data_IF_801579639153
#
_entry.id   IF_801579639153
#
_cell.length_a   1.000
_cell.length_b   1.000
_cell.length_c   1.000
_cell.angle_alpha   90.00
_cell.angle_beta   90.00
_cell.angle_gamma   90.00
#
_symmetry.space_group_name_H-M   'P 1'
#
loop_
_entity.id
_entity.type
_entity.pdbx_description
1 polymer ?
#
# COMPACT_ATOMS: atom_id res chain seq x y z
N UNK A 1 -6.39 42.91 30.68
CA UNK A 1 -7.69 41.20 30.99
C UNK A 1 -7.32 40.91 28.92
N UNK A 2 -6.37 39.83 29.08
CA UNK A 2 -5.70 39.70 27.83
C UNK A 2 -6.96 38.64 27.44
N UNK A 3 -6.80 38.32 26.18
CA UNK A 3 -7.83 36.99 25.48
C UNK A 3 -6.73 36.63 24.44
N UNK A 4 -6.53 35.09 25.02
CA UNK A 4 -5.49 34.31 23.89
C UNK A 4 -6.58 32.90 23.09
N UNK A 5 -6.29 33.84 22.41
CA UNK A 5 -7.35 32.86 20.90
C UNK A 5 -6.45 31.74 20.49
N UNK A 6 -6.39 30.41 21.73
CA UNK A 6 -5.35 29.34 21.17
C UNK A 6 -5.74 28.53 19.61
N UNK A 7 -5.49 29.40 18.95
CA UNK A 7 -6.11 29.01 17.27
C UNK A 7 -5.03 27.75 17.01
N UNK A 8 -5.29 26.28 17.25
CA UNK A 8 -4.69 24.86 17.54
C UNK A 8 -4.96 24.68 15.98
N UNK A 9 -4.10 25.22 14.95
CA UNK A 9 -3.59 24.70 13.45
C UNK A 9 -3.06 23.06 13.26
N UNK A 10 -3.50 22.07 13.80
CA UNK A 10 -2.84 20.80 13.40
C UNK A 10 -2.42 20.52 12.09
N UNK A 11 -1.74 21.22 11.44
CA UNK A 11 -1.06 20.67 10.37
C UNK A 11 -0.66 19.19 10.98
N UNK A 12 -2.08 18.21 10.55
CA UNK A 12 -1.26 16.64 10.02
C UNK A 12 -1.36 16.97 8.94
N UNK A 13 0.53 16.64 8.77
CA UNK A 13 1.36 17.12 7.54
C UNK A 13 1.34 15.60 7.35
N UNK A 14 0.39 14.88 6.62
CA UNK A 14 0.32 13.72 5.81
C UNK A 14 1.92 13.51 5.31
N UNK A 15 2.77 12.80 5.77
CA UNK A 15 3.51 12.20 5.08
C UNK A 15 3.72 10.91 4.31
N UNK A 16 3.06 11.23 3.10
CA UNK A 16 2.63 9.99 1.71
C UNK A 16 3.92 10.36 1.16
N UNK A 17 4.99 10.13 1.37
CA UNK A 17 6.29 10.17 0.86
C UNK A 17 6.78 8.51 1.50
N UNK A 18 7.59 7.98 0.41
CA UNK A 18 8.58 6.77 0.17
C UNK A 18 7.63 5.75 0.08
N UNK A 19 6.88 5.12 -1.40
CA UNK A 19 6.20 4.11 -1.81
C UNK A 19 7.08 3.81 -3.06
N UNK A 20 7.73 3.82 -3.69
CA UNK A 20 8.39 4.40 -4.54
C UNK A 20 10.00 3.26 -5.54
N UNK A 21 10.21 2.46 -4.51
CA UNK A 21 10.51 1.01 -4.94
C UNK A 21 9.82 -0.50 -5.14
N UNK A 22 9.43 -0.79 -6.39
CA UNK A 22 9.58 -1.71 -6.70
C UNK A 22 9.35 -2.10 -8.14
N UNK A 23 8.44 -1.14 -8.91
CA UNK A 23 8.59 -1.24 -10.59
C UNK A 23 10.03 -0.73 -11.12
N UNK A 24 10.47 -2.40 -11.38
CA UNK A 24 11.69 -1.37 -11.76
C UNK A 24 12.27 -2.98 -13.41
N UNK A 25 11.54 -3.96 -13.41
CA UNK A 25 12.61 -5.12 -14.21
C UNK A 25 11.20 -5.40 -14.86
N UNK A 26 11.32 -6.45 -16.22
CA UNK A 26 10.54 -7.08 -17.11
C UNK A 26 9.84 -5.94 -17.73
N UNK A 27 10.60 -5.04 -18.13
CA UNK A 27 10.17 -3.75 -19.13
C UNK A 27 10.63 -3.73 -20.42
N UNK A 28 11.26 -4.29 -20.96
CA UNK A 28 11.23 -4.22 -23.07
C UNK A 28 11.11 -5.55 -23.58
N UNK A 29 10.29 -5.72 -24.75
CA UNK A 29 9.90 -6.83 -25.43
C UNK A 29 9.08 -7.01 -26.51
N UNK A 30 9.61 -7.00 -28.13
CA UNK A 30 8.53 -7.31 -29.24
C UNK A 30 7.28 -6.85 -30.16
N UNK A 31 7.42 -5.29 -30.19
CA UNK A 31 7.10 -4.33 -30.95
C UNK A 31 8.36 -3.24 -31.06
N UNK A 32 9.06 -3.34 -31.94
CA UNK A 32 9.38 -2.99 -33.36
C UNK A 32 7.82 -4.05 -33.83
N UNK A 33 7.10 -3.62 -34.29
CA UNK A 33 6.14 -4.94 -35.61
C UNK A 33 5.97 -6.22 -35.02
N UNK A 34 5.17 -6.59 -34.91
CA UNK A 34 4.11 -8.19 -35.43
C UNK A 34 4.14 -7.36 -36.29
N UNK A 35 4.79 -7.68 -37.76
CA UNK A 35 5.11 -9.17 -38.37
C UNK A 35 6.64 -9.21 -38.29
N UNK A 36 7.04 -10.41 -37.92
CA UNK A 36 7.03 -11.30 -36.83
C UNK A 36 7.24 -10.42 -35.52
N UNK A 37 7.27 -10.36 -34.53
CA UNK A 37 7.65 -9.37 -33.31
C UNK A 37 9.07 -9.26 -33.47
N UNK A 38 9.54 -8.18 -33.26
CA UNK A 38 11.22 -7.71 -33.43
C UNK A 38 11.42 -7.49 -31.82
N UNK A 39 11.31 -8.55 -31.14
CA UNK A 39 11.85 -8.93 -30.33
C UNK A 39 13.55 -9.09 -30.53
N UNK A 40 14.08 -8.35 -29.87
CA UNK A 40 15.49 -7.86 -30.57
C UNK A 40 16.37 -8.56 -29.83
N UNK A 41 16.31 -9.93 -29.59
CA UNK A 41 17.07 -10.92 -29.48
C UNK A 41 18.81 -11.40 -28.33
N UNK A 42 19.35 -10.28 -27.72
CA UNK A 42 20.08 -11.05 -26.34
C UNK A 42 21.54 -12.27 -26.32
N UNK A 43 22.40 -12.19 -25.89
CA UNK A 43 23.08 -12.20 -24.58
C UNK A 43 24.25 -11.61 -23.86
N UNK A 44 24.88 -11.67 -22.76
CA UNK A 44 25.38 -10.47 -22.34
C UNK A 44 26.48 -11.35 -21.45
N UNK A 45 26.18 -12.60 -20.92
CA UNK A 45 26.90 -13.91 -20.48
C UNK A 45 26.77 -15.07 -21.69
N UNK A 46 27.28 -14.89 -22.53
CA UNK A 46 27.77 -13.86 -23.28
C UNK A 46 27.65 -14.49 -25.06
N UNK A 47 26.80 -15.86 -24.92
CA UNK A 47 25.87 -15.97 -26.56
C UNK A 47 24.95 -16.41 -26.69
N UNK A 48 24.27 -15.35 -27.35
CA UNK A 48 23.01 -15.81 -27.89
C UNK A 48 22.70 -13.60 -28.97
N UNK A 49 21.84 -14.07 -29.73
CA UNK A 49 21.99 -13.45 -30.88
C UNK A 49 21.39 -12.37 -31.42
N UNK A 50 21.00 -11.22 -30.48
CA UNK A 50 20.81 -9.89 -31.09
C UNK A 50 20.80 -9.32 -29.32
N UNK A 51 20.20 -8.20 -28.99
CA UNK A 51 19.76 -7.90 -27.44
C UNK A 51 18.58 -8.01 -26.19
N UNK A 52 17.65 -8.88 -26.16
CA UNK A 52 16.03 -9.79 -26.30
C UNK A 52 16.50 -11.44 -26.20
N UNK A 53 17.50 -11.71 -25.37
CA UNK A 53 17.52 -13.34 -25.01
C UNK A 53 18.54 -13.26 -23.76
N UNK A 54 18.88 -12.52 -23.11
CA UNK A 54 20.23 -12.37 -22.59
C UNK A 54 20.36 -13.47 -21.64
N UNK A 55 21.39 -14.19 -21.52
CA UNK A 55 21.72 -15.46 -20.52
C UNK A 55 23.51 -15.67 -20.22
N UNK A 56 23.63 -16.87 -19.28
CA UNK A 56 24.86 -16.86 -17.99
C UNK A 56 25.72 -17.40 -18.69
N UNK A 57 27.09 -17.08 -18.34
CA UNK A 57 27.57 -17.42 -16.48
C UNK A 57 27.56 -16.40 -15.60
N UNK A 58 26.95 -15.78 -15.34
CA UNK A 58 25.15 -17.25 -14.87
C UNK A 58 23.98 -16.15 -14.90
N UNK A 59 23.91 -15.56 -15.92
CA UNK A 59 23.20 -14.06 -15.77
C UNK A 59 22.43 -13.79 -16.51
N UNK A 60 21.45 -12.57 -16.19
CA UNK A 60 20.73 -11.23 -17.50
C UNK A 60 19.96 -11.58 -18.36
N UNK A 61 19.14 -10.77 -18.45
CA UNK A 61 18.34 -10.84 -20.03
C UNK A 61 17.50 -9.23 -20.21
N UNK A 62 17.56 -8.73 -21.43
CA UNK A 62 16.51 -7.49 -21.91
C UNK A 62 16.14 -7.73 -23.01
N UNK A 63 15.19 -6.98 -23.50
CA UNK A 63 14.52 -7.51 -24.97
C UNK A 63 13.67 -6.02 -26.14
N UNK A 64 13.45 -4.85 -25.80
CA UNK A 64 12.54 -3.82 -27.04
C UNK A 64 11.16 -4.48 -27.00
N UNK A 65 10.11 -3.95 -26.92
CA UNK A 65 9.01 -4.09 -27.33
C UNK A 65 7.42 -4.25 -26.46
N UNK A 66 6.40 -4.62 -27.36
CA UNK A 66 5.64 -5.25 -26.64
C UNK A 66 5.28 -7.18 -26.91
N UNK A 67 5.08 -8.26 -26.23
CA UNK A 67 4.89 -9.68 -26.41
C UNK A 67 5.67 -10.81 -26.62
N UNK A 68 6.91 -10.64 -25.92
CA UNK A 68 7.73 -11.72 -25.93
C UNK A 68 8.64 -12.05 -24.25
N UNK A 69 9.86 -12.56 -24.75
CA UNK A 69 10.42 -12.12 -23.40
C UNK A 69 11.68 -12.44 -23.09
N UNK A 70 12.60 -12.49 -22.18
CA UNK A 70 13.95 -12.45 -21.58
C UNK A 70 14.42 -13.55 -20.39
N UNK A 71 15.08 -14.29 -20.62
CA UNK A 71 15.34 -15.52 -19.82
C UNK A 71 17.14 -15.45 -18.69
N UNK A 72 16.53 -14.81 -17.71
CA UNK A 72 17.92 -14.75 -16.98
C UNK A 72 18.53 -15.80 -16.29
N UNK A 73 18.50 -16.92 -16.64
CA UNK A 73 19.82 -18.57 -15.86
C UNK A 73 21.29 -17.73 -15.68
N UNK A 74 21.59 -18.00 -14.47
CA UNK A 74 21.84 -19.54 -14.29
C UNK A 74 22.28 -19.26 -12.57
N UNK A 75 22.56 -17.75 -11.98
CA UNK A 75 23.05 -18.10 -10.54
C UNK A 75 22.95 -16.75 -9.84
N UNK A 76 24.45 -17.04 -9.37
CA UNK A 76 25.23 -15.68 -8.84
C UNK A 76 24.33 -13.94 -8.87
N UNK A 77 24.22 -13.69 -9.68
CA UNK A 77 22.78 -12.81 -9.61
C UNK A 77 22.66 -12.55 -11.15
N UNK A 78 21.38 -12.55 -12.30
CA UNK A 78 20.92 -12.50 -13.04
C UNK A 78 20.15 -11.39 -13.99
N UNK A 79 20.33 -9.94 -13.98
CA UNK A 79 19.52 -8.74 -14.55
C UNK A 79 18.61 -9.01 -15.49
N UNK A 80 17.19 -9.76 -15.71
CA UNK A 80 16.23 -9.44 -17.31
C UNK A 80 15.73 -8.14 -16.96
N UNK A 81 14.82 -8.39 -18.39
CA UNK A 81 13.72 -7.36 -18.70
C UNK A 81 12.74 -7.81 -20.05
N UNK A 82 11.46 -7.46 -19.75
CA UNK A 82 10.18 -7.75 -21.11
C UNK A 82 9.35 -7.22 -20.80
N UNK A 83 8.74 -5.74 -21.65
CA UNK A 83 7.83 -5.05 -21.66
C UNK A 83 6.49 -5.08 -22.26
N UNK A 84 5.53 -4.98 -22.73
CA UNK A 84 4.46 -4.64 -23.25
C UNK A 84 3.47 -5.18 -23.50
N UNK A 85 2.19 -5.90 -24.39
CA UNK A 85 0.98 -6.55 -24.16
C UNK A 85 1.62 -7.64 -24.75
N UNK A 86 1.51 -8.96 -23.48
CA UNK A 86 2.03 -10.18 -24.05
C UNK A 86 3.42 -10.50 -23.61
N UNK A 87 3.71 -9.85 -22.36
CA UNK A 87 5.71 -10.08 -22.20
C UNK A 87 5.87 -10.25 -21.00
N UNK A 88 7.35 -10.89 -21.13
CA UNK A 88 7.41 -12.33 -19.68
C UNK A 88 9.18 -12.62 -19.78
N UNK A 89 9.81 -11.64 -18.94
CA UNK A 89 11.33 -11.85 -18.61
C UNK A 89 11.64 -12.32 -16.94
N UNK A 90 12.18 -13.34 -16.83
CA UNK A 90 12.75 -14.02 -15.06
C UNK A 90 14.37 -13.40 -14.95
N UNK A 91 14.64 -12.56 -13.86
CA UNK A 91 15.66 -11.84 -13.31
C UNK A 91 16.37 -12.33 -12.37
N UNK A 92 17.46 -12.31 -11.42
CA UNK A 92 18.23 -10.99 -11.88
C UNK A 92 18.86 -10.74 -10.53
N UNK A 93 19.49 -9.43 -11.10
CA UNK A 93 21.04 -8.74 -10.22
C UNK A 93 22.17 -8.81 -11.32
N UNK A 94 22.80 -8.41 -10.16
CA UNK A 94 24.70 -8.71 -10.76
C UNK A 94 25.92 -9.24 -10.33
N UNK A 95 26.35 -10.18 -9.59
CA UNK A 95 27.26 -10.94 -9.03
C UNK A 95 27.44 -11.55 -7.36
N UNK A 96 26.37 -11.83 -6.74
CA UNK A 96 26.46 -13.07 -5.88
C UNK A 96 26.00 -14.54 -5.69
N UNK A 97 24.55 -14.19 -5.22
CA UNK A 97 23.75 -15.59 -5.11
C UNK A 97 22.55 -15.09 -5.10
N UNK A 98 21.82 -14.78 -6.66
CA UNK A 98 20.43 -15.38 -7.18
C UNK A 98 20.61 -16.23 -7.57
N UNK A 99 21.13 -17.56 -7.30
CA UNK A 99 20.74 -18.79 -7.64
C UNK A 99 18.82 -18.64 -7.12
N UNK A 100 18.32 -18.77 -7.82
CA UNK A 100 16.47 -18.16 -7.60
C UNK A 100 17.25 -16.48 -7.17
N UNK A 101 16.54 -15.48 -7.65
CA UNK A 101 16.23 -15.35 -9.23
C UNK A 101 15.46 -13.65 -8.61
N UNK A 102 15.41 -12.97 -9.63
CA UNK A 102 14.46 -11.39 -9.70
C UNK A 102 13.08 -11.40 -10.91
N UNK A 103 12.63 -10.11 -11.02
CA UNK A 103 11.17 -9.96 -12.32
C UNK A 103 10.40 -9.22 -11.87
N UNK A 104 10.00 -8.05 -12.06
CA UNK A 104 9.12 -7.04 -12.52
C UNK A 104 8.19 -7.19 -13.95
N UNK A 105 7.00 -6.68 -14.07
CA UNK A 105 6.72 -6.74 -15.37
C UNK A 105 5.75 -5.32 -15.98
N UNK A 106 5.86 -5.24 -17.15
CA UNK A 106 4.59 -3.87 -17.55
C UNK A 106 3.86 -4.28 -19.12
N UNK A 107 2.61 -4.18 -19.40
CA UNK A 107 2.24 -4.27 -20.38
C UNK A 107 0.87 -4.94 -20.39
N UNK A 108 -0.41 -4.82 -20.92
CA UNK A 108 -1.43 -5.26 -20.62
C UNK A 108 -1.57 -7.16 -21.18
N UNK A 109 -1.40 -7.66 -20.06
CA UNK A 109 -1.05 -9.43 -19.87
C UNK A 109 0.23 -9.13 -20.10
N UNK A 110 1.06 -9.08 -19.40
CA UNK A 110 2.25 -9.13 -18.56
C UNK A 110 3.04 -9.92 -17.20
N UNK A 111 3.61 -10.94 -17.51
CA UNK A 111 4.15 -11.94 -16.00
C UNK A 111 5.16 -11.66 -15.76
N UNK A 112 4.94 -11.72 -14.27
CA UNK A 112 6.47 -11.46 -13.53
C UNK A 112 6.93 -12.25 -12.00
N UNK A 113 7.92 -12.17 -11.80
CA UNK A 113 8.71 -13.66 -11.22
C UNK A 113 10.23 -12.84 -10.08
N UNK A 114 10.54 -12.59 -9.72
CA UNK A 114 11.50 -12.04 -8.46
C UNK A 114 11.31 -13.37 -7.80
N UNK A 115 11.80 -14.80 -7.98
CA UNK A 115 12.04 -15.76 -7.21
C UNK A 115 13.13 -15.44 -6.31
N UNK A 116 13.53 -14.87 -5.02
CA UNK A 116 14.76 -14.60 -4.74
C UNK A 116 15.34 -15.90 -3.54
N UNK A 117 16.64 -15.90 -3.69
CA UNK A 117 17.06 -15.70 -2.18
C UNK A 117 16.89 -13.94 -1.53
N UNK A 118 17.41 -13.23 -2.32
CA UNK A 118 16.68 -12.03 -2.53
C UNK A 118 15.79 -11.08 -3.41
N UNK A 119 14.71 -10.52 -3.02
CA UNK A 119 13.73 -10.50 -4.40
C UNK A 119 12.42 -9.96 -3.53
N UNK A 120 11.49 -9.59 -4.87
CA UNK A 120 11.33 -8.09 -5.38
C UNK A 120 10.02 -8.15 -6.33
N UNK A 121 9.23 -9.22 -6.90
CA UNK A 121 8.25 -9.46 -8.48
C UNK A 121 7.42 -8.21 -8.24
N UNK A 122 6.89 -8.24 -9.61
CA UNK A 122 6.01 -7.74 -10.04
C UNK A 122 5.04 -8.79 -10.83
N UNK A 123 4.15 -7.64 -12.43
CA UNK A 123 3.31 -7.62 -13.13
C UNK A 123 2.75 -6.58 -13.44
N UNK A 124 2.37 -5.49 -14.35
CA UNK A 124 2.08 -4.54 -14.42
C UNK A 124 1.46 -3.71 -15.56
N UNK A 125 -0.36 -3.16 -15.47
CA UNK A 125 -1.19 -3.73 -16.72
C UNK A 125 -2.62 -3.08 -16.16
N UNK A 126 -3.62 -3.09 -17.06
CA UNK A 126 -4.62 -3.66 -16.93
C UNK A 126 -4.22 -5.34 -17.23
N UNK A 127 -4.80 -6.40 -16.29
CA UNK A 127 -4.59 -7.52 -16.51
C UNK A 127 -2.80 -7.40 -16.35
N UNK A 128 -2.20 -7.03 -14.69
CA UNK A 128 -0.92 -6.98 -14.04
C UNK A 128 -0.94 -6.99 -13.39
N UNK A 129 -0.33 -8.12 -12.94
CA UNK A 129 -0.05 -9.06 -11.01
C UNK A 129 1.13 -8.72 -10.31
N UNK A 130 1.65 -7.46 -9.98
CA UNK A 130 2.74 -7.50 -9.45
C UNK A 130 2.99 -8.26 -8.15
N UNK A 131 3.83 -9.49 -8.34
CA UNK A 131 4.42 -10.90 -7.73
C UNK A 131 5.60 -10.02 -7.02
N UNK A 132 5.79 -11.06 -5.50
CA UNK A 132 7.54 -10.39 -4.92
C UNK A 132 8.11 -12.19 -3.57
N UNK A 133 9.23 -12.42 -4.57
CA UNK A 133 9.51 -13.01 -3.35
C UNK A 133 10.94 -13.23 -3.42
N UNK A 134 11.90 -13.35 -1.63
CA UNK A 134 13.29 -13.54 -1.47
C UNK A 134 13.42 -15.27 -0.56
N UNK A 135 13.96 -15.50 0.43
CA UNK A 135 14.21 -16.31 1.03
C UNK A 135 14.76 -15.72 2.92
N UNK A 136 14.87 -16.97 3.59
CA UNK A 136 14.16 -16.47 5.35
C UNK A 136 15.81 -16.27 6.26
N UNK A 137 16.69 -15.15 5.62
CA UNK A 137 18.04 -14.73 7.06
C UNK A 137 19.14 -14.26 6.37
N UNK A 138 19.60 -13.70 7.59
CA UNK A 138 20.89 -13.35 6.98
C UNK A 138 22.03 -13.57 5.54
N UNK A 139 21.63 -15.17 5.22
CA UNK A 139 22.77 -15.45 4.35
C UNK A 139 22.17 -15.03 2.66
N UNK A 140 21.64 -13.99 2.31
CA UNK A 140 21.46 -13.52 1.47
C UNK A 140 19.39 -14.08 0.85
N UNK A 141 19.16 -13.63 2.45
CA UNK A 141 17.57 -14.26 2.19
C UNK A 141 16.66 -13.86 3.00
N UNK A 142 15.68 -13.12 2.01
CA UNK A 142 14.52 -12.25 2.66
C UNK A 142 13.20 -12.97 2.10
N UNK A 143 12.09 -13.52 2.74
CA UNK A 143 11.32 -14.82 2.45
C UNK A 143 10.13 -13.91 1.85
N UNK A 144 10.43 -13.58 0.83
CA UNK A 144 8.62 -12.50 0.29
C UNK A 144 7.60 -13.51 -0.47
N UNK A 145 6.48 -13.22 -0.71
CA UNK A 145 5.59 -13.50 -2.17
C UNK A 145 4.46 -12.19 -2.02
N UNK A 146 4.98 -11.49 -2.74
CA UNK A 146 3.57 -10.50 -3.62
C UNK A 146 3.14 -11.11 -4.78
N UNK A 147 1.78 -10.65 -5.36
CA UNK A 147 1.07 -11.33 -6.49
C UNK A 147 -0.50 -10.01 -6.89
N UNK A 148 -0.71 -9.70 -7.68
CA UNK A 148 -1.43 -8.46 -7.89
C UNK A 148 -2.73 -8.81 -9.26
N UNK A 149 -3.49 -9.77 -9.41
CA UNK A 149 -4.21 -9.59 -10.73
C UNK A 149 -5.21 -8.67 -10.84
N UNK A 150 -5.34 -8.21 -11.96
CA UNK A 150 -5.80 -6.79 -12.15
C UNK A 150 -6.40 -6.37 -13.50
N UNK A 151 -7.75 -7.40 -13.33
CA UNK A 151 -8.22 -7.87 -15.13
C UNK A 151 -9.27 -6.70 -15.82
N UNK A 152 -10.11 -6.32 -14.69
CA UNK A 152 -11.26 -5.62 -14.75
C UNK A 152 -10.81 -3.64 -14.90
N UNK A 153 -9.02 -4.13 -13.96
CA UNK A 153 -8.79 -2.54 -14.05
C UNK A 153 -8.62 -2.42 -15.51
N UNK A 154 -9.07 -0.93 -15.76
CA UNK A 154 -8.99 -0.26 -17.17
C UNK A 154 -7.99 0.65 -16.96
N UNK A 155 -7.34 0.92 -16.16
CA UNK A 155 -6.34 1.97 -16.02
C UNK A 155 -5.00 1.03 -15.34
N UNK A 156 -4.21 1.13 -16.22
CA UNK A 156 -2.66 0.76 -15.96
C UNK A 156 -1.84 0.40 -15.12
N UNK A 157 -1.75 -0.44 -14.09
CA UNK A 157 -1.28 -0.61 -12.85
C UNK A 157 -1.94 0.27 -11.74
N UNK A 158 -3.55 -0.10 -12.33
CA UNK A 158 -4.22 0.76 -11.29
C UNK A 158 -4.39 -0.81 -9.91
N UNK A 159 -3.94 -1.97 -10.30
CA UNK A 159 -3.42 -2.68 -8.89
C UNK A 159 -2.15 -2.33 -9.10
N UNK A 160 -1.38 -2.65 -7.34
CA UNK A 160 0.03 -3.25 -7.39
C UNK A 160 -0.16 -3.77 -6.01
N UNK A 161 1.02 -4.94 -6.10
CA UNK A 161 1.10 -5.55 -4.74
C UNK A 161 2.28 -5.81 -4.56
N UNK A 162 2.87 -5.69 -3.43
CA UNK A 162 4.60 -5.42 -2.73
C UNK A 162 4.60 -6.21 -1.73
N UNK A 163 5.90 -6.69 -1.85
CA UNK A 163 6.48 -7.25 -0.25
C UNK A 163 8.15 -6.66 -0.11
N UNK A 164 8.07 -6.53 1.26
CA UNK A 164 8.97 -5.70 1.50
C UNK A 164 10.22 -6.69 3.09
N UNK A 165 10.29 -7.08 3.09
CA UNK A 165 11.55 -7.46 4.21
C UNK A 165 11.47 -9.14 4.14
N UNK A 166 11.93 -10.10 5.32
CA UNK A 166 11.89 -11.00 5.56
C UNK A 166 10.66 -11.91 5.49
N UNK A 167 10.14 -12.96 5.20
CA UNK A 167 8.59 -13.45 5.30
C UNK A 167 7.68 -13.01 4.51
N UNK A 168 7.62 -11.91 3.56
CA UNK A 168 6.08 -11.11 3.34
C UNK A 168 5.74 -11.16 2.43
N UNK A 169 4.14 -11.20 2.42
CA UNK A 169 2.82 -12.00 1.34
C UNK A 169 2.16 -10.86 0.74
N UNK A 170 1.94 -10.53 -0.26
CA UNK A 170 1.19 -9.29 -0.31
C UNK A 170 0.86 -9.39 -1.78
N UNK A 171 -0.87 -9.68 -1.73
CA UNK A 171 -1.96 -10.23 -2.72
C UNK A 171 -2.56 -9.65 -3.07
N UNK A 172 -2.74 -8.87 -4.42
CA UNK A 172 -3.91 -8.70 -4.95
C UNK A 172 -4.53 -9.59 -5.95
N UNK A 173 -5.84 -9.61 -5.63
CA UNK A 173 -6.44 -10.49 -6.47
C UNK A 173 -7.89 -10.02 -6.98
N UNK A 174 -7.83 -9.68 -8.55
CA UNK A 174 -9.02 -9.61 -9.11
C UNK A 174 -10.21 -8.34 -8.53
N UNK A 175 -9.76 -7.62 -8.14
CA UNK A 175 -10.10 -5.92 -7.60
C UNK A 175 -9.03 -4.99 -8.75
N UNK A 176 -10.10 -4.55 -9.02
CA UNK A 176 -9.91 -3.47 -10.35
C UNK A 176 -9.78 -2.34 -9.61
N UNK A 177 -8.32 -1.27 -10.17
CA UNK A 177 -7.98 -0.25 -10.42
C UNK A 177 -9.01 0.63 -11.52
N UNK A 178 -9.81 1.32 -10.56
CA UNK A 178 -10.85 2.03 -11.25
C UNK A 178 -10.02 3.62 -10.80
N UNK A 179 -8.75 3.23 -10.26
CA UNK A 179 -7.71 4.56 -9.73
C UNK A 179 -6.33 4.13 -9.97
N UNK A 180 -5.58 4.82 -10.51
CA UNK A 180 -4.05 4.22 -10.38
C UNK A 180 -3.92 3.80 -8.92
N UNK A 181 -2.83 2.41 -8.72
CA UNK A 181 -2.91 2.26 -6.96
C UNK A 181 -4.30 1.79 -6.56
N UNK A 182 -5.43 1.68 -6.84
CA UNK A 182 -6.89 1.29 -6.80
C UNK A 182 -6.84 0.60 -5.72
N UNK A 183 -6.43 -0.77 -6.13
CA UNK A 183 -5.82 -1.60 -5.66
C UNK A 183 -4.78 -1.98 -5.40
N UNK A 184 -4.45 -2.38 -4.11
CA UNK A 184 -3.19 -1.88 -3.60
C UNK A 184 -2.74 -2.96 -2.14
N UNK A 185 -2.30 -3.60 -2.56
CA UNK A 185 -1.52 -4.90 -1.26
C UNK A 185 -0.14 -4.69 -0.84
N UNK A 186 0.74 -4.20 0.59
CA UNK A 186 1.64 -4.06 0.84
C UNK A 186 2.00 -4.67 1.94
N UNK A 187 2.98 -5.46 1.92
CA UNK A 187 3.37 -6.27 2.92
C UNK A 187 4.54 -6.30 3.80
N UNK A 188 5.01 -5.69 5.01
CA UNK A 188 5.99 -5.14 5.01
C UNK A 188 6.58 -5.71 6.32
N UNK A 189 8.03 -5.59 6.83
CA UNK A 189 8.63 -6.31 8.21
C UNK A 189 9.03 -7.84 8.06
N UNK A 190 9.03 -8.55 8.74
CA UNK A 190 8.90 -9.92 8.40
C UNK A 190 7.86 -10.81 9.06
N UNK A 191 7.63 -11.85 8.20
CA UNK A 191 6.56 -12.62 7.73
C UNK A 191 5.18 -11.57 7.75
N UNK A 192 4.95 -10.31 7.40
CA UNK A 192 3.71 -9.53 7.34
C UNK A 192 2.94 -10.40 5.82
N UNK A 193 1.66 -9.73 5.84
CA UNK A 193 0.74 -10.24 5.06
C UNK A 193 -0.57 -9.54 4.69
N UNK A 194 -0.19 -8.97 3.18
CA UNK A 194 -1.06 -8.21 3.00
C UNK A 194 -2.51 -8.63 1.62
N UNK A 195 -2.89 -8.52 1.70
CA UNK A 195 -4.23 -8.89 0.65
C UNK A 195 -5.44 -7.90 0.45
N UNK A 196 -5.80 -7.95 -1.15
CA UNK A 196 -7.33 -7.43 -1.05
C UNK A 196 -7.55 -8.22 -2.16
N UNK A 197 -8.55 -8.62 -2.24
CA UNK A 197 -9.48 -9.60 -3.19
C UNK A 197 -11.01 -9.36 -3.70
N UNK A 198 -11.21 -9.31 -4.70
CA UNK A 198 -12.04 -8.73 -5.38
C UNK A 198 -12.69 -7.07 -5.23
N UNK A 199 -13.01 -6.78 -6.11
CA UNK A 199 -13.92 -5.14 -5.96
C UNK A 199 -12.89 -4.34 -6.40
N UNK A 200 -13.08 -3.06 -6.13
CA UNK A 200 -12.62 -1.69 -6.61
C UNK A 200 -11.85 -1.06 -5.70
N UNK A 201 -10.79 -0.69 -6.19
CA UNK A 201 -10.19 0.40 -5.13
C UNK A 201 -9.99 0.17 -3.62
N UNK A 202 -9.60 -1.38 -3.37
CA UNK A 202 -9.30 -1.98 -1.83
C UNK A 202 -7.78 -1.69 -1.12
N UNK A 203 -7.19 -1.10 -0.62
CA UNK A 203 -6.05 -1.12 0.08
C UNK A 203 -5.64 -1.60 1.16
N UNK A 204 -4.68 -2.29 0.99
CA UNK A 204 -3.90 -2.71 2.35
C UNK A 204 -2.33 -3.40 2.54
N UNK A 205 -2.00 -2.76 3.81
CA UNK A 205 -0.71 -2.49 4.58
C UNK A 205 -0.53 -3.06 5.27
N UNK A 206 0.52 -4.44 5.66
CA UNK A 206 0.67 -4.90 6.95
C UNK A 206 2.18 -4.94 7.29
N UNK A 207 2.17 -4.85 8.27
CA UNK A 207 3.47 -4.55 9.08
C UNK A 207 3.97 -3.21 9.41
N UNK A 208 3.07 -2.04 9.81
CA UNK A 208 2.91 -0.65 9.55
C UNK A 208 3.03 -0.10 11.55
N UNK A 209 4.02 0.97 11.73
CA UNK A 209 5.29 1.11 10.76
C UNK A 209 6.40 -0.05 10.75
N UNK A 210 7.19 -0.09 9.66
CA UNK A 210 7.83 -0.75 8.81
C UNK A 210 8.49 -1.34 10.30
N UNK A 211 8.69 -2.83 10.16
CA UNK A 211 9.31 -3.67 10.72
C UNK A 211 8.21 -4.49 12.18
N UNK A 212 7.09 -4.35 11.60
CA UNK A 212 5.66 -5.25 12.53
C UNK A 212 6.30 -6.37 11.69
N UNK A 213 5.66 -7.24 12.98
CA UNK A 213 6.05 -8.87 12.72
C UNK A 213 4.90 -9.33 12.62
N UNK A 214 4.76 -10.27 11.84
CA UNK A 214 3.40 -11.60 11.89
C UNK A 214 2.05 -10.15 11.92
N UNK A 215 2.14 -9.24 10.77
CA UNK A 215 1.23 -8.54 10.42
C UNK A 215 0.28 -8.81 9.45
N UNK A 216 -1.23 -9.14 9.49
CA UNK A 216 -2.20 -9.52 8.61
C UNK A 216 -3.17 -8.45 7.99
N UNK A 217 -3.07 -7.87 6.82
CA UNK A 217 -4.00 -6.83 6.18
C UNK A 217 -4.61 -7.38 5.47
N UNK A 218 -6.32 -7.89 5.31
CA UNK A 218 -6.75 -7.91 4.10
C UNK A 218 -8.16 -7.28 3.91
N UNK A 219 -8.87 -6.90 2.98
CA UNK A 219 -9.87 -6.86 2.04
C UNK A 219 -10.97 -7.19 0.61
N UNK A 220 -11.81 -7.60 1.32
CA UNK A 220 -12.41 -8.99 0.07
C UNK A 220 -13.22 -8.59 0.24
N UNK A 221 -13.88 -8.82 -1.15
CA UNK A 221 -15.46 -8.70 -1.41
C UNK A 221 -16.12 -7.62 -1.26
N UNK A 222 -15.42 -5.69 -1.09
CA UNK A 222 -15.31 -4.65 -0.63
C UNK A 222 -15.27 -4.05 -2.11
N UNK A 223 -15.56 -2.55 -1.42
CA UNK A 223 -14.56 -1.35 -2.67
C UNK A 223 -14.16 -0.20 -1.67
N UNK A 224 -13.10 0.13 -2.09
CA UNK A 224 -12.57 1.82 -1.67
C UNK A 224 -12.55 1.91 -0.15
N UNK A 225 -12.07 0.27 0.22
CA UNK A 225 -11.15 0.17 1.63
C UNK A 225 -9.94 0.04 2.04
N UNK A 226 -9.85 0.55 3.09
CA UNK A 226 -8.34 0.60 3.82
C UNK A 226 -8.10 0.30 4.62
N UNK A 227 -6.74 -0.97 4.39
CA UNK A 227 -6.98 -1.66 6.08
C UNK A 227 -5.16 -1.98 6.20
N UNK A 228 -5.19 -1.82 7.52
CA UNK A 228 -3.58 -1.97 8.28
C UNK A 228 -3.50 -2.12 9.34
N UNK A 229 -2.50 -2.89 9.72
CA UNK A 229 -1.86 -3.32 10.65
C UNK A 229 -0.66 -2.84 11.18
N UNK A 230 -0.20 -2.80 12.25
CA UNK A 230 0.37 -2.58 13.20
C UNK A 230 1.82 -2.86 13.33
N UNK A 231 2.92 -1.95 14.30
CA UNK A 231 3.86 -2.93 14.59
C UNK A 231 3.38 -3.54 15.95
N UNK A 232 3.59 -4.99 16.15
CA UNK A 232 3.77 -5.44 17.27
C UNK A 232 3.24 -7.45 16.68
N UNK A 233 3.75 -8.61 17.50
CA UNK A 233 3.54 -9.33 17.50
C UNK A 233 2.14 -9.70 16.93
N UNK A 234 1.44 -10.21 15.77
CA UNK A 234 0.31 -11.00 15.22
C UNK A 234 -0.55 -9.74 15.40
N UNK A 235 -0.49 -8.33 14.72
CA UNK A 235 -1.62 -7.58 14.55
C UNK A 235 -2.45 -8.04 13.17
N UNK A 236 -3.48 -8.20 13.13
CA UNK A 236 -4.45 -8.63 12.15
C UNK A 236 -5.42 -7.79 11.51
N UNK A 237 -5.49 -7.43 10.95
CA UNK A 237 -6.98 -6.16 10.07
C UNK A 237 -7.76 -6.81 9.17
N UNK A 238 -9.07 -6.39 8.79
CA UNK A 238 -9.61 -7.20 7.79
C UNK A 238 -10.82 -6.11 7.61
N UNK A 239 -11.20 -6.04 6.24
CA UNK A 239 -12.46 -5.81 5.58
C UNK A 239 -13.10 -6.92 4.94
N UNK A 240 -14.44 -7.08 5.13
CA UNK A 240 -15.13 -8.45 4.76
C UNK A 240 -16.77 -7.85 3.93
N UNK A 241 -16.85 -7.72 3.03
CA UNK A 241 -18.33 -7.14 1.89
C UNK A 241 -18.61 -6.27 2.38
N UNK A 242 -17.26 -5.03 2.84
CA UNK A 242 -17.82 -3.85 3.20
C UNK A 242 -17.17 -2.81 1.88
N UNK A 243 -17.85 -1.52 2.35
CA UNK A 243 -17.43 -0.44 1.20
C UNK A 243 -17.22 1.11 2.10
N UNK A 244 -16.05 1.73 1.45
CA UNK A 244 -15.51 2.77 1.67
C UNK A 244 -14.99 2.71 3.70
N UNK A 245 -14.61 1.65 3.88
CA UNK A 245 -14.06 1.32 5.62
C UNK A 245 -12.92 1.23 5.83
N UNK A 246 -12.25 2.07 6.61
CA UNK A 246 -10.97 2.26 7.27
C UNK A 246 -10.72 0.98 8.42
N UNK A 247 -9.87 0.23 8.43
CA UNK A 247 -9.78 -1.21 9.23
C UNK A 247 -8.32 -0.85 9.94
N UNK A 248 -7.77 -0.68 11.27
CA UNK A 248 -6.67 -0.76 11.53
C UNK A 248 -6.54 -1.13 12.82
N UNK A 249 -5.29 -2.21 13.02
CA UNK A 249 -5.05 -2.75 14.31
C UNK A 249 -3.69 -2.21 14.61
N UNK A 250 -3.38 -1.94 16.14
CA UNK A 250 -2.08 -1.57 16.52
C UNK A 250 -2.19 -2.54 17.92
N UNK A 251 -0.70 -3.16 17.85
CA UNK A 251 -0.27 -4.13 18.69
C UNK A 251 -0.81 -5.32 18.23
N UNK A 252 -1.00 -6.08 18.95
CA UNK A 252 -1.42 -7.95 19.02
C UNK A 252 -2.93 -8.22 19.07
N UNK A 253 -3.32 -8.74 18.47
CA UNK A 253 -5.26 -8.99 17.93
C UNK A 253 -5.29 -8.93 16.75
N UNK A 254 -7.06 -8.75 16.75
CA UNK A 254 -7.44 -8.49 15.35
C UNK A 254 -8.59 -6.97 15.60
N UNK A 255 -8.57 -6.44 14.56
CA UNK A 255 -9.98 -5.69 13.88
C UNK A 255 -10.81 -6.35 12.53
N UNK A 256 -11.55 -6.96 12.56
CA UNK A 256 -12.01 -7.12 11.29
C UNK A 256 -13.76 -6.76 11.37
N UNK A 257 -14.21 -5.43 10.08
CA UNK A 257 -15.13 -5.15 10.32
C UNK A 257 -15.81 -3.83 11.61
N UNK A 258 -14.54 -3.57 12.04
CA UNK A 258 -14.97 -2.99 13.21
C UNK A 258 -14.56 -3.87 14.68
N UNK A 259 -15.17 -5.35 14.37
CA UNK A 259 -14.98 -5.73 15.93
C UNK A 259 -13.75 -6.23 15.76
N UNK A 260 -13.17 -5.59 17.14
CA UNK A 260 -11.93 -5.72 17.57
C UNK A 260 -11.45 -6.69 18.66
N UNK A 261 -10.93 -7.05 19.21
CA UNK A 261 -9.84 -8.15 20.28
C UNK A 261 -8.32 -7.47 20.03
N UNK A 262 -7.98 -7.94 21.42
CA UNK A 262 -6.70 -7.60 21.77
C UNK A 262 -5.60 -6.09 21.57
N UNK A 263 -4.77 -6.03 22.47
CA UNK A 263 -4.53 -4.70 22.59
C UNK A 263 -3.78 -4.16 23.64
N UNK A 264 -2.62 -3.15 23.94
CA UNK A 264 -2.13 -2.70 24.88
C UNK A 264 -3.35 -1.99 25.74
N UNK A 265 -4.69 -2.10 26.60
CA UNK A 265 -5.69 -1.77 27.09
C UNK A 265 -6.50 -1.16 26.00
N UNK A 266 -7.91 -2.11 26.55
CA UNK A 266 -8.45 -0.90 25.83
C UNK A 266 -8.61 0.33 26.82
N UNK A 267 -8.15 1.61 26.26
CA UNK A 267 -7.99 2.43 27.07
C UNK A 267 -9.31 2.87 26.55
N UNK A 268 -10.76 2.46 27.61
CA UNK A 268 -12.14 3.03 27.89
C UNK A 268 -11.85 4.44 27.00
N UNK A 269 -12.64 5.20 26.05
CA UNK A 269 -12.67 6.47 25.89
C UNK A 269 -13.66 7.40 26.98
N UNK A 270 -14.26 6.30 27.48
CA UNK A 270 -14.73 7.22 29.02
C UNK A 270 -14.06 7.23 30.39
N UNK A 271 -12.63 7.08 30.01
CA UNK A 271 -11.63 6.84 31.07
C UNK A 271 -11.02 7.88 31.28
N UNK A 272 -11.19 9.31 30.52
CA UNK A 272 -11.02 10.56 31.21
C UNK A 272 -11.52 11.18 32.67
N UNK A 273 -10.49 10.39 33.56
CA UNK A 273 -10.92 10.60 34.62
C UNK A 273 -10.20 12.05 35.00
N UNK A 274 -10.81 13.20 35.02
CA UNK A 274 -10.42 14.39 35.51
C UNK A 274 -9.56 14.80 36.22
N UNK A 275 -8.50 14.52 36.36
CA UNK A 275 -7.27 15.37 37.09
C UNK A 275 -7.19 15.98 36.95
N UNK A 276 -8.01 17.28 37.87
CA UNK A 276 -8.03 18.86 37.79
C UNK A 276 -8.42 19.66 38.85
N UNK A 277 -9.82 18.90 39.60
CA UNK A 277 -10.36 19.25 40.07
C UNK A 277 -10.15 19.42 41.70
N UNK A 278 -8.92 20.20 42.10
CA UNK A 278 -8.41 21.07 43.59
C UNK A 278 -9.58 20.78 44.50
N UNK A 279 -9.56 20.06 45.57
CA UNK A 279 -10.88 20.89 46.45
C UNK A 279 -9.93 21.82 47.21
N UNK A 280 -10.06 22.59 47.14
CA UNK A 280 -10.57 23.69 47.75
C UNK A 280 -11.16 24.11 49.46
N UNK A 281 -10.38 24.00 50.47
CA UNK A 281 -10.96 23.55 51.45
C UNK A 281 -12.34 24.37 52.23
N UNK A 282 -12.92 24.40 53.16
CA UNK A 282 -13.97 24.91 53.94
C UNK A 282 -13.56 26.65 54.42
N UNK A 283 -14.37 27.38 54.06
CA UNK A 283 -15.09 27.40 55.54
C UNK A 283 -16.50 26.53 55.60
N UNK A 284 -17.60 27.19 56.24
CA UNK A 284 -18.74 27.03 56.74
C UNK A 284 -19.58 28.28 57.43
N UNK A 285 -21.05 27.86 57.17
CA UNK A 285 -22.10 28.64 58.05
C UNK A 285 -22.30 30.50 57.41
N UNK A 286 -23.48 30.49 56.93
CA UNK A 286 -23.90 31.68 56.53
C UNK A 286 -25.46 31.74 56.26
N UNK A 287 -26.51 32.48 56.81
CA UNK A 287 -27.79 31.95 57.04
C UNK A 287 -28.25 33.81 56.30
N UNK A 288 -29.76 33.34 55.88
CA UNK A 288 -30.93 34.34 55.56
C UNK A 288 -30.58 34.63 54.40
N UNK A 289 -31.63 35.45 53.81
CA UNK A 289 -33.00 35.44 53.85
C UNK A 289 -33.71 36.68 52.50
N UNK A 290 -34.89 35.90 51.95
CA UNK A 290 -35.98 37.07 50.90
C UNK A 290 -35.40 37.43 49.57
N UNK A 291 -36.18 36.36 49.14
CA UNK A 291 -37.17 37.29 48.05
C UNK A 291 -37.20 38.10 46.57
N UNK A 292 -38.05 38.28 46.24
CA UNK A 292 -38.26 39.59 45.56
C UNK A 292 -37.51 39.71 44.16
N UNK A 293 -38.58 39.46 42.76
CA UNK A 293 -38.53 39.67 41.37
C UNK A 293 -38.06 40.95 40.95
N UNK A 294 -38.21 40.69 39.48
CA UNK A 294 -38.57 41.98 39.15
C UNK A 294 -38.76 41.91 37.39
N UNK A 295 -39.70 41.57 36.17
CA UNK A 295 -39.98 41.20 34.92
C UNK A 295 -39.59 42.07 33.90
N UNK A 296 -38.92 42.17 32.88
CA UNK A 296 -38.97 42.61 31.81
C UNK A 296 -38.79 42.05 30.42
N UNK A 297 -39.50 42.11 29.48
CA UNK A 297 -39.65 43.02 28.04
C UNK A 297 -38.70 43.90 27.85
N UNK A 298 -38.28 44.07 26.87
CA UNK A 298 -38.97 44.25 25.14
C UNK A 298 -38.05 43.40 24.56
N UNK A 299 -38.84 42.26 23.18
CA UNK A 299 -39.05 42.58 22.35
C UNK A 299 -38.31 43.24 21.05
N UNK A 300 -38.44 42.22 19.73
CA UNK A 300 -38.44 43.28 18.33
C UNK A 300 -37.18 43.44 17.54
N UNK A 301 -37.16 43.92 16.72
CA UNK A 301 -35.93 44.29 15.30
C UNK A 301 -35.04 43.70 15.45
N UNK A 302 -33.95 43.46 13.96
CA UNK A 302 -34.40 43.50 13.04
C UNK A 302 -34.05 43.24 11.62
N UNK A 303 -34.34 43.14 10.36
CA UNK A 303 -33.84 42.30 9.49
C UNK A 303 -32.92 43.08 8.41
N UNK A 304 -32.24 42.76 8.02
CA UNK A 304 -31.41 43.66 7.10
C UNK A 304 -31.08 42.19 5.79
N UNK A 305 -31.14 42.84 4.52
CA UNK A 305 -30.87 42.20 3.44
C UNK A 305 -29.83 42.74 2.55
N UNK A 306 -28.57 42.01 2.21
CA UNK A 306 -27.77 43.10 1.25
C UNK A 306 -27.19 41.80 0.38
N UNK A 307 -27.39 41.39 -0.77
CA UNK A 307 -27.41 41.91 -2.37
C UNK A 307 -25.77 42.13 -2.59
N UNK A 308 -25.91 41.61 -3.79
CA UNK A 308 -24.47 41.72 -4.93
C UNK A 308 -23.49 41.79 -4.37
N UNK A 309 -22.60 41.29 -5.61
CA UNK A 309 -22.50 41.08 -6.79
C UNK A 309 -20.78 41.07 -7.35
N UNK A 310 -21.05 41.07 -8.91
CA UNK A 310 -19.90 41.10 -9.41
C UNK A 310 -19.28 40.08 -10.09
N UNK A 311 -18.67 39.36 -10.91
CA UNK A 311 -18.70 40.22 -12.84
C UNK A 311 -16.86 40.50 -12.77
N UNK A 312 -16.03 39.29 -13.61
CA UNK A 312 -15.47 39.57 -14.57
C UNK A 312 -15.56 38.22 -14.85
N UNK A 313 -14.74 37.76 -16.40
CA UNK A 313 -14.12 37.95 -17.60
C UNK A 313 -12.11 38.22 -17.37
N UNK A 314 -11.91 36.48 -17.24
CA UNK A 314 -10.56 36.67 -18.65
C UNK A 314 -10.99 35.87 -19.54
#
# INVERSE_FOLDING_TARGET
MGRHASTTRTKLATATAVSALSIGVLATTGLGSAPPARATCASFFGFGNSPACMSGPTSIAIAIGNGAAALAADGWFSTALAVGNGATAIVGLPGVTSALSSATTIGDNSVAETIGILGMATQLGPNGYAVAIGAPTMSYLSLSVATNISLGTTVPAGSIAQTLGVGNIAVNLFGNGTTVVGHSALAQGTFSTAMNLFGTNNKTTAGFPAGGMFGLAFADFGSGNTVQTGAGPLAIAGSIGQTGQTVTKQGPGFNINGAVAGGAAAIDPTSTTAAGSARTARPAAGSARSARTTAKKTAAQRAVARSTGSSKKG
#
